data_IF_218135608341
#
_entry.id   IF_218135608341
#
_cell.length_a   1.000
_cell.length_b   1.000
_cell.length_c   1.000
_cell.angle_alpha   90.00
_cell.angle_beta   90.00
_cell.angle_gamma   90.00
#
_symmetry.space_group_name_H-M   'P 1'
#
loop_
_entity.id
_entity.type
_entity.pdbx_description
1 polymer ?
#
# COMPACT_ATOMS: atom_id res chain seq x y z
N UNK A 1 1.91 25.94 0.18
CA UNK A 1 2.82 25.04 0.07
C UNK A 1 3.27 24.35 0.84
N UNK A 2 3.11 23.47 0.69
CA UNK A 2 3.32 22.00 1.66
C UNK A 2 4.99 21.84 1.23
N UNK A 3 5.62 22.06 2.01
CA UNK A 3 7.66 22.27 2.01
C UNK A 3 7.67 20.24 2.70
N UNK A 4 7.48 19.37 1.16
CA UNK A 4 8.31 18.10 1.14
C UNK A 4 9.69 18.76 1.87
N UNK A 5 10.12 18.13 3.89
CA UNK A 5 11.26 18.29 3.82
C UNK A 5 11.78 16.07 3.54
N UNK A 6 11.88 16.20 2.69
CA UNK A 6 12.97 15.02 2.11
C UNK A 6 13.96 15.33 3.19
N UNK A 7 13.79 14.34 4.49
CA UNK A 7 14.74 13.78 5.37
C UNK A 7 14.43 13.34 7.00
N UNK A 8 13.36 12.06 6.81
CA UNK A 8 13.78 11.70 8.02
C UNK A 8 13.46 9.91 7.83
N UNK A 9 13.97 9.43 8.37
CA UNK A 9 14.33 7.96 7.90
C UNK A 9 13.28 7.11 8.03
N UNK A 10 12.89 6.80 6.79
CA UNK A 10 11.46 6.10 6.01
C UNK A 10 11.41 4.45 6.89
N UNK A 11 10.77 4.14 8.00
CA UNK A 11 10.37 2.71 8.24
C UNK A 11 9.43 2.64 6.83
N UNK A 12 10.04 1.42 6.12
CA UNK A 12 9.57 0.39 5.10
C UNK A 12 7.86 0.81 4.38
N UNK A 13 7.38 1.57 5.15
CA UNK A 13 6.22 1.80 4.73
C UNK A 13 6.01 3.31 4.03
N UNK A 14 6.59 4.26 4.25
CA UNK A 14 7.03 5.29 3.39
C UNK A 14 7.25 5.48 2.53
N UNK A 15 7.25 4.23 1.40
CA UNK A 15 7.78 4.26 0.44
C UNK A 15 6.61 4.65 -0.84
N UNK A 16 4.99 4.47 0.03
CA UNK A 16 3.57 4.17 -1.28
C UNK A 16 3.08 5.55 -0.45
N UNK A 17 3.23 6.34 0.75
CA UNK A 17 2.62 7.38 1.00
C UNK A 17 2.77 8.70 0.50
N UNK A 18 3.65 9.07 -0.52
CA UNK A 18 3.32 10.52 -0.72
C UNK A 18 3.09 10.17 -2.46
N UNK A 19 3.06 9.32 -3.20
CA UNK A 19 2.94 8.73 -4.87
C UNK A 19 1.55 8.86 -5.21
N UNK A 20 1.20 9.36 -6.19
CA UNK A 20 -0.32 8.79 -6.60
C UNK A 20 -0.94 7.78 -6.58
N UNK A 21 -1.53 7.45 -5.44
CA UNK A 21 -2.46 6.24 -5.20
C UNK A 21 -3.45 5.71 -6.28
N UNK A 22 -3.46 6.02 -7.41
CA UNK A 22 -4.10 5.99 -8.35
C UNK A 22 -4.55 4.76 -8.78
N UNK A 23 -5.22 3.55 -8.80
CA UNK A 23 -4.95 2.56 -9.08
C UNK A 23 -3.37 1.71 -9.23
N UNK A 24 -2.74 2.02 -7.99
CA UNK A 24 -1.61 1.53 -6.99
C UNK A 24 -2.56 0.64 -5.79
N UNK A 25 -2.88 1.86 -5.30
CA UNK A 25 -3.68 1.16 -3.73
C UNK A 25 -4.85 2.01 -3.64
N UNK A 26 -5.47 2.80 -4.25
CA UNK A 26 -6.63 3.22 -4.03
C UNK A 26 -7.47 3.02 -5.38
N UNK A 27 -8.58 2.89 -4.81
CA UNK A 27 -9.80 2.97 -6.26
C UNK A 27 -11.05 3.57 -5.40
N UNK A 28 -12.02 3.85 -6.17
CA UNK A 28 -13.07 4.67 -5.99
C UNK A 28 -13.81 3.36 -6.56
N UNK A 29 -14.74 3.15 -5.66
CA UNK A 29 -16.25 2.97 -6.14
C UNK A 29 -17.51 3.59 -6.04
N UNK A 30 -18.55 3.52 -6.90
CA UNK A 30 -19.84 4.56 -6.88
C UNK A 30 -20.84 3.66 -6.51
N UNK A 31 -22.01 4.53 -5.93
CA UNK A 31 -22.95 3.82 -5.19
C UNK A 31 -23.23 2.71 -5.96
N UNK A 32 -23.57 3.46 -7.59
CA UNK A 32 -23.79 2.05 -8.57
C UNK A 32 -23.09 0.70 -8.90
N UNK A 33 -21.92 0.72 -7.98
CA UNK A 33 -21.02 -0.33 -8.26
C UNK A 33 -19.86 -0.02 -9.13
N UNK A 34 -19.84 1.18 -9.75
CA UNK A 34 -18.66 1.55 -10.80
C UNK A 34 -17.25 1.57 -10.32
N UNK A 35 -16.33 1.41 -10.69
CA UNK A 35 -14.91 1.45 -10.27
C UNK A 35 -14.15 2.13 -10.85
N UNK A 36 -13.53 3.25 -10.10
CA UNK A 36 -12.62 4.14 -10.97
C UNK A 36 -11.12 4.49 -10.62
N UNK A 37 -10.06 4.72 -11.13
CA UNK A 37 -8.52 4.28 -10.44
C UNK A 37 -8.68 5.21 -9.34
N UNK A 38 -9.55 6.63 -9.17
CA UNK A 38 -9.47 7.46 -8.27
C UNK A 38 -10.75 8.73 -8.77
N UNK A 39 -11.58 9.73 -7.51
CA UNK A 39 -12.39 10.23 -7.79
C UNK A 39 -12.39 11.09 -8.94
N UNK A 40 -10.99 11.53 -9.44
CA UNK A 40 -11.25 12.67 -10.44
C UNK A 40 -10.12 11.86 -11.55
N UNK A 41 -10.69 10.64 -11.67
CA UNK A 41 -10.59 9.91 -12.90
C UNK A 41 -11.31 9.23 -13.26
N UNK A 42 -12.25 9.51 -14.10
CA UNK A 42 -13.47 9.07 -14.73
C UNK A 42 -13.72 7.98 -15.45
N UNK A 43 -12.75 7.26 -15.52
CA UNK A 43 -12.71 6.35 -16.71
C UNK A 43 -13.27 5.26 -15.66
N UNK A 44 -14.26 4.64 -16.03
CA UNK A 44 -14.49 3.48 -15.39
C UNK A 44 -13.98 1.89 -16.09
N UNK A 45 -13.36 1.28 -14.79
CA UNK A 45 -12.21 0.16 -14.99
C UNK A 45 -12.79 -1.17 -14.41
N UNK A 46 -14.39 -1.07 -14.31
CA UNK A 46 -14.75 -2.05 -14.01
C UNK A 46 -16.61 -2.04 -13.20
N UNK A 47 -17.00 -3.12 -12.80
CA UNK A 47 -18.31 -2.82 -11.90
C UNK A 47 -18.27 -3.73 -11.00
N UNK A 48 -18.78 -3.91 -9.98
CA UNK A 48 -18.41 -4.49 -8.84
C UNK A 48 -19.14 -5.84 -8.33
N UNK A 49 -20.65 -5.45 -9.32
CA UNK A 49 -21.72 -6.24 -9.41
C UNK A 49 -22.14 -6.87 -10.59
N UNK A 50 -21.21 -7.14 -11.29
CA UNK A 50 -20.92 -8.05 -12.03
C UNK A 50 -19.61 -8.36 -11.99
N UNK A 51 -18.76 -8.08 -11.88
CA UNK A 51 -17.40 -8.78 -11.72
C UNK A 51 -16.50 -9.02 -9.87
N UNK A 52 -15.60 -9.24 -9.46
CA UNK A 52 -15.11 -9.59 -8.08
C UNK A 52 -14.40 -8.29 -8.62
N UNK A 53 -14.46 -7.28 -7.83
CA UNK A 53 -13.55 -6.06 -7.83
C UNK A 53 -11.83 -6.95 -7.28
N UNK A 54 -11.52 -7.94 -7.20
CA UNK A 54 -10.01 -8.87 -7.35
C UNK A 54 -9.70 -8.56 -8.27
N UNK A 55 -10.99 -9.65 -9.08
CA UNK A 55 -10.42 -9.86 -11.02
C UNK A 55 -10.02 -7.98 -11.61
N UNK A 56 -11.14 -7.29 -10.96
CA UNK A 56 -11.19 -5.76 -11.68
C UNK A 56 -9.54 -5.15 -11.45
N UNK A 57 -9.42 -5.67 -10.74
CA UNK A 57 -7.69 -5.03 -9.92
C UNK A 57 -6.58 -5.67 -10.67
N UNK A 58 -6.44 -6.77 -10.63
CA UNK A 58 -5.66 -7.45 -10.84
C UNK A 58 -5.32 -7.68 -12.63
N UNK A 59 -6.26 -7.75 -13.27
CA UNK A 59 -6.61 -7.63 -15.12
C UNK A 59 -6.76 -6.63 -15.65
N UNK A 60 -7.40 -5.30 -15.05
CA UNK A 60 -8.09 -4.56 -16.04
C UNK A 60 -6.67 -3.66 -16.12
N UNK A 61 -6.13 -3.25 -17.62
CA UNK A 61 -4.71 -2.49 -18.57
C UNK A 61 -4.60 -1.96 -17.97
N UNK A 62 -5.80 -0.70 -17.48
CA UNK A 62 -5.59 0.63 -17.12
C UNK A 62 -4.90 0.65 -16.24
N UNK A 63 -5.55 -0.59 -14.88
CA UNK A 63 -4.76 -0.17 -13.78
C UNK A 63 -3.60 -1.27 -13.10
N UNK A 64 -3.60 -1.67 -14.76
CA UNK A 64 -1.76 -2.27 -14.82
C UNK A 64 -0.78 -1.24 -14.93
N UNK A 65 -1.20 -0.93 -15.81
CA UNK A 65 -0.10 0.12 -16.05
C UNK A 65 0.05 1.11 -15.48
N UNK A 66 -1.17 1.81 -14.25
CA UNK A 66 -0.82 2.72 -13.39
C UNK A 66 0.15 2.21 -12.28
N UNK A 67 0.76 0.70 -12.08
CA UNK A 67 0.99 0.37 -11.32
C UNK A 67 2.90 -0.17 -11.85
N UNK A 68 2.35 -0.36 -12.76
CA UNK A 68 3.87 -0.99 -13.44
C UNK A 68 4.68 -0.32 -14.66
N UNK A 69 4.05 0.68 -14.98
CA UNK A 69 4.91 1.96 -16.31
C UNK A 69 5.01 3.16 -15.30
N UNK A 70 6.28 3.47 -15.71
CA UNK A 70 6.66 5.06 -15.44
C UNK A 70 6.00 6.12 -16.04
N UNK A 71 5.61 6.85 -15.47
CA UNK A 71 4.92 7.80 -16.11
C UNK A 71 5.79 8.44 -17.71
N UNK A 72 5.66 9.19 -18.64
CA UNK A 72 5.64 10.12 -19.23
C UNK A 72 6.19 11.23 -18.97
N UNK A 73 7.65 12.12 -19.98
CA UNK A 73 7.70 13.30 -19.88
C UNK A 73 8.28 13.69 -18.91
N UNK A 74 8.39 14.78 -17.99
CA UNK A 74 9.22 15.30 -16.80
C UNK A 74 8.84 14.45 -15.57
N UNK A 75 7.51 14.00 -15.27
CA UNK A 75 7.58 13.09 -14.60
C UNK A 75 8.43 11.41 -14.78
N UNK A 76 8.52 10.94 -15.55
CA UNK A 76 9.35 9.84 -16.15
C UNK A 76 10.51 9.82 -15.60
N UNK A 77 11.35 11.11 -16.08
CA UNK A 77 12.96 11.55 -15.63
C UNK A 77 13.28 12.21 -14.39
N UNK A 78 11.95 12.62 -13.63
CA UNK A 78 11.90 13.27 -12.40
C UNK A 78 12.73 12.31 -11.56
N UNK A 79 13.19 13.16 -10.16
CA UNK A 79 14.12 12.76 -8.84
C UNK A 79 13.35 11.85 -8.13
N UNK A 80 11.72 12.35 -8.33
CA UNK A 80 10.48 11.70 -7.22
C UNK A 80 9.85 11.05 -8.01
N UNK A 81 10.40 10.47 -9.51
CA UNK A 81 9.58 9.28 -10.45
C UNK A 81 8.98 8.48 -9.70
N UNK A 82 9.44 7.63 -8.52
CA UNK A 82 8.89 6.62 -7.84
C UNK A 82 8.22 6.76 -7.17
N UNK A 83 8.40 7.80 -6.09
CA UNK A 83 8.14 8.35 -4.85
C UNK A 83 6.48 9.41 -4.91
N UNK A 84 6.85 10.08 -6.50
CA UNK A 84 5.61 11.04 -6.52
C UNK A 84 4.95 10.76 -7.96
N UNK A 85 5.75 10.36 -9.12
CA UNK A 85 5.47 10.32 -10.13
C UNK A 85 4.24 11.55 -10.78
N UNK A 86 4.20 12.74 -10.29
CA UNK A 86 2.92 13.60 -10.46
C UNK A 86 1.45 12.83 -10.03
N UNK A 87 0.74 13.99 -10.26
CA UNK A 87 -0.94 13.59 -10.46
C UNK A 87 -1.63 13.07 -11.52
N UNK A 88 -1.73 11.70 -11.75
CA UNK A 88 -2.66 10.92 -12.84
C UNK A 88 -3.38 11.59 -13.82
N UNK A 89 -4.40 12.41 -12.63
CA UNK A 89 -5.63 12.94 -13.19
C UNK A 89 -5.42 13.95 -13.45
N UNK A 90 -4.81 15.31 -13.04
CA UNK A 90 -4.32 16.36 -14.17
C UNK A 90 -3.15 15.76 -15.00
N UNK A 91 -2.43 14.84 -15.36
CA UNK A 91 -2.00 14.38 -16.55
C UNK A 91 -2.95 13.75 -17.68
N UNK A 92 -4.31 13.53 -17.12
CA UNK A 92 -5.52 12.58 -17.88
C UNK A 92 -5.96 14.27 -18.65
N UNK A 93 -6.28 15.06 -17.25
CA UNK A 93 -7.28 16.27 -17.90
C UNK A 93 -6.50 17.02 -18.74
N UNK A 94 -4.99 17.05 -18.69
CA UNK A 94 -4.44 18.40 -19.70
C UNK A 94 -4.00 17.42 -21.02
N UNK A 95 -3.63 15.80 -20.98
CA UNK A 95 -2.99 15.39 -22.08
C UNK A 95 -4.01 14.32 -22.91
N UNK A 96 -5.06 14.05 -22.15
CA UNK A 96 -6.37 13.07 -22.31
C UNK A 96 -5.10 11.23 -22.00
N UNK A 97 -4.36 11.44 -21.69
CA UNK A 97 -3.45 9.98 -21.35
C UNK A 97 -2.98 10.07 -19.78
N UNK A 98 -3.49 9.46 -18.92
CA UNK A 98 -3.03 8.84 -17.02
C UNK A 98 -1.43 8.83 -17.41
N UNK A 99 -0.64 8.41 -18.59
CA UNK A 99 0.40 8.57 -18.08
C UNK A 99 1.47 9.69 -18.59
N UNK A 100 0.60 10.44 -19.27
CA UNK A 100 1.59 11.97 -19.31
C UNK A 100 2.27 12.67 -18.16
N UNK A 101 3.05 13.49 -18.51
CA UNK A 101 3.75 13.96 -17.76
C UNK A 101 2.78 15.10 -16.99
N UNK A 102 2.50 15.36 -15.60
CA UNK A 102 1.54 16.28 -15.07
C UNK A 102 2.67 17.49 -15.02
N UNK A 103 1.67 18.59 -15.63
CA UNK A 103 2.17 19.80 -16.34
C UNK A 103 1.95 20.69 -14.90
N UNK A 104 1.50 20.42 -14.32
CA UNK A 104 0.57 21.68 -13.28
C UNK A 104 2.14 21.59 -11.73
N UNK A 105 3.04 20.59 -12.09
CA UNK A 105 3.59 20.02 -11.40
C UNK A 105 4.64 21.63 -11.18
N UNK A 106 5.20 22.22 -10.30
CA UNK A 106 6.12 23.56 -10.50
C UNK A 106 7.42 22.98 -9.97
N UNK A 107 7.86 21.95 -9.74
CA UNK A 107 9.29 21.26 -9.49
C UNK A 107 9.99 21.38 -11.24
N UNK A 108 11.07 21.82 -11.02
CA UNK A 108 12.01 21.60 -12.02
C UNK A 108 13.12 20.69 -11.54
N UNK A 109 13.41 19.80 -12.65
CA UNK A 109 14.99 18.93 -12.06
C UNK A 109 16.06 19.58 -11.86
N UNK A 110 16.99 20.06 -10.92
CA UNK A 110 17.96 20.63 -11.24
C UNK A 110 18.83 20.06 -12.20
N UNK A 111 19.50 20.31 -12.85
CA UNK A 111 20.81 19.67 -14.20
C UNK A 111 21.12 18.86 -13.74
N UNK A 112 22.05 18.74 -12.39
CA UNK A 112 23.04 17.63 -11.85
C UNK A 112 22.17 16.53 -11.06
N UNK A 113 21.13 17.30 -10.79
CA UNK A 113 20.30 15.68 -10.19
C UNK A 113 20.23 14.37 -10.87
N UNK A 114 20.67 13.25 -10.15
CA UNK A 114 20.40 12.05 -10.59
C UNK A 114 18.44 11.90 -10.96
N UNK A 115 18.36 11.06 -11.37
CA UNK A 115 16.91 10.31 -11.44
C UNK A 115 16.76 9.65 -10.11
N UNK A 116 15.70 9.50 -9.30
CA UNK A 116 15.23 8.64 -8.55
C UNK A 116 15.77 7.22 -8.99
N UNK A 117 16.44 6.24 -8.19
CA UNK A 117 16.53 5.03 -8.69
C UNK A 117 15.56 4.32 -8.33
N UNK A 118 15.49 3.32 -9.82
CA UNK A 118 14.16 2.29 -9.14
C UNK A 118 14.46 1.84 -7.42
N UNK A 119 13.22 1.37 -6.22
CA UNK A 119 13.18 0.55 -6.01
C UNK A 119 14.06 -0.81 -5.44
N UNK A 120 14.80 -1.26 -5.32
CA UNK A 120 14.97 -2.52 -5.26
C UNK A 120 13.93 -3.23 -4.90
N UNK A 121 14.06 -3.89 -6.09
CA UNK A 121 13.05 -5.28 -5.64
C UNK A 121 13.81 -6.11 -4.93
N UNK A 122 12.74 -6.48 -4.05
CA UNK A 122 13.40 -7.54 -3.07
C UNK A 122 14.23 -8.56 -3.54
N UNK A 123 15.54 -9.06 -3.30
CA UNK A 123 15.86 -10.21 -3.60
C UNK A 123 14.73 -10.94 -3.33
N UNK A 124 14.82 -11.72 -4.35
CA UNK A 124 13.65 -13.01 -3.40
C UNK A 124 13.64 -13.49 -2.68
N UNK A 125 12.62 -13.07 -1.65
CA UNK A 125 12.81 -12.51 -0.18
C UNK A 125 13.10 -14.62 0.27
N UNK A 126 14.13 -14.83 0.90
CA UNK A 126 14.37 -16.14 1.52
C UNK A 126 13.01 -16.53 1.58
N UNK A 127 12.54 -17.77 1.46
CA UNK A 127 11.51 -18.27 2.09
C UNK A 127 11.15 -18.12 3.49
N UNK A 128 11.14 -17.30 3.93
CA UNK A 128 11.13 -17.21 5.55
C UNK A 128 9.91 -18.50 5.90
N UNK A 129 10.52 -19.21 6.58
CA UNK A 129 10.13 -20.96 7.13
C UNK A 129 9.23 -20.52 8.56
N UNK A 130 8.47 -21.61 8.92
CA UNK A 130 7.49 -21.46 9.91
C UNK A 130 7.74 -22.45 10.74
N UNK A 131 7.73 -22.37 12.02
CA UNK A 131 8.02 -23.53 12.78
C UNK A 131 6.40 -23.82 12.82
N UNK A 132 6.68 -25.53 12.89
CA UNK A 132 5.11 -25.80 13.13
C UNK A 132 3.88 -25.42 14.62
N UNK A 133 4.17 -25.15 15.57
CA UNK A 133 4.31 -24.81 16.64
C UNK A 133 3.43 -22.80 16.39
N UNK A 134 4.13 -22.34 15.65
CA UNK A 134 3.74 -21.03 15.33
C UNK A 134 2.91 -21.23 14.20
N UNK A 135 2.96 -22.16 13.31
CA UNK A 135 2.09 -22.45 11.79
C UNK A 135 0.36 -22.97 12.72
N UNK A 136 0.77 -23.59 14.00
CA UNK A 136 -0.31 -24.56 14.46
C UNK A 136 -1.41 -22.67 15.26
N UNK A 137 -0.52 -21.94 15.99
CA UNK A 137 -1.10 -20.61 16.40
C UNK A 137 -1.74 -20.01 15.08
N UNK A 138 -0.93 -19.68 14.22
CA UNK A 138 -1.78 -18.74 13.28
C UNK A 138 -2.89 -19.62 13.27
N UNK A 139 -2.95 -21.00 12.41
CA UNK A 139 -4.03 -21.07 11.48
C UNK A 139 -5.67 -21.24 13.00
N UNK A 140 -4.91 -21.34 14.33
CA UNK A 140 -6.32 -20.80 15.30
C UNK A 140 -7.06 -19.02 15.08
N UNK A 141 -6.43 -18.42 14.73
CA UNK A 141 -6.85 -17.12 14.69
C UNK A 141 -7.84 -17.16 13.46
N UNK A 142 -8.64 -16.76 13.49
CA UNK A 142 -10.17 -16.32 13.36
C UNK A 142 -9.69 -15.93 10.95
N UNK A 143 -9.74 -16.26 10.35
CA UNK A 143 -9.61 -16.58 8.94
C UNK A 143 -9.47 -15.04 8.31
N UNK A 144 -10.55 -13.97 8.80
CA UNK A 144 -10.55 -12.70 8.08
C UNK A 144 -9.23 -11.83 8.71
N UNK A 145 -8.23 -12.40 9.89
CA UNK A 145 -7.10 -11.36 10.36
C UNK A 145 -5.77 -12.41 10.39
N UNK A 146 -6.43 -13.85 10.13
CA UNK A 146 -4.71 -14.77 9.30
C UNK A 146 -4.19 -14.27 8.49
N UNK A 147 -4.31 -13.69 6.99
CA UNK A 147 -3.55 -13.29 6.44
C UNK A 147 -2.51 -12.34 6.49
N UNK A 148 -3.71 -11.24 7.43
CA UNK A 148 -2.96 -9.97 7.68
C UNK A 148 -1.28 -10.06 8.80
N UNK A 149 -2.33 -10.91 9.90
CA UNK A 149 -1.13 -11.45 10.77
C UNK A 149 0.26 -12.02 10.04
N UNK A 150 -0.05 -13.13 9.44
CA UNK A 150 0.98 -13.81 8.47
C UNK A 150 2.06 -12.58 7.64
N UNK A 151 1.21 -12.17 6.94
CA UNK A 151 1.96 -10.96 6.15
C UNK A 151 3.30 -10.33 6.57
N UNK A 152 2.47 -9.51 8.06
CA UNK A 152 3.74 -8.39 8.79
C UNK A 152 4.34 -9.65 9.91
N UNK A 153 4.01 -10.74 10.44
CA UNK A 153 5.43 -11.42 10.54
C UNK A 153 6.25 -11.77 10.04
N UNK A 154 6.17 -11.96 8.53
CA UNK A 154 6.84 -12.49 7.74
C UNK A 154 8.03 -10.99 7.14
N UNK A 155 6.64 -10.34 7.23
CA UNK A 155 7.80 -8.46 6.92
C UNK A 155 8.69 -8.48 7.84
N UNK A 156 8.35 -8.81 9.20
CA UNK A 156 8.94 -8.43 10.16
C UNK A 156 10.35 -9.23 10.38
N UNK A 157 10.17 -10.94 10.01
CA UNK A 157 11.40 -11.71 9.84
C UNK A 157 12.11 -11.65 8.56
N UNK A 158 11.73 -11.19 7.44
CA UNK A 158 12.45 -10.44 6.08
C UNK A 158 13.19 -8.96 6.89
N UNK A 159 12.79 -8.13 7.55
CA UNK A 159 13.81 -7.17 8.18
C UNK A 159 14.77 -7.81 9.17
N UNK A 160 14.49 -7.93 10.01
CA UNK A 160 15.45 -8.69 11.11
C UNK A 160 16.58 -9.97 10.74
N UNK A 161 16.40 -10.13 8.93
CA UNK A 161 16.77 -11.60 8.87
C UNK A 161 17.37 -12.84 9.36
N UNK A 162 15.83 -12.77 10.33
CA UNK A 162 15.20 -14.16 10.72
C UNK A 162 14.76 -15.03 9.25
N UNK A 163 15.28 -16.34 9.16
CA UNK A 163 15.09 -17.29 8.62
C UNK A 163 13.81 -17.92 8.79
N UNK A 164 13.44 -18.29 10.40
CA UNK A 164 12.35 -19.15 10.62
C UNK A 164 11.49 -17.79 11.49
N UNK A 165 10.16 -18.16 11.76
CA UNK A 165 9.07 -17.29 12.52
C UNK A 165 8.96 -18.75 13.53
N UNK A 166 9.31 -18.58 14.35
CA UNK A 166 9.13 -19.04 15.93
C UNK A 166 7.67 -18.63 16.97
N UNK A 167 7.11 -19.43 17.44
CA UNK A 167 6.26 -18.79 18.77
C UNK A 167 7.00 -17.36 19.46
N UNK A 168 8.36 -17.86 19.90
CA UNK A 168 8.52 -16.57 20.64
C UNK A 168 8.62 -15.22 19.82
N UNK A 169 9.14 -15.69 18.49
CA UNK A 169 8.90 -14.44 17.07
C UNK A 169 7.82 -13.81 17.36
N UNK A 170 6.57 -15.04 17.32
CA UNK A 170 5.19 -14.48 16.94
C UNK A 170 5.17 -13.70 18.54
N UNK A 171 5.20 -13.72 19.55
CA UNK A 171 4.73 -12.96 21.24
C UNK A 171 5.55 -11.81 20.90
N UNK A 172 7.14 -11.68 20.70
CA UNK A 172 7.71 -10.34 20.65
C UNK A 172 7.49 -9.37 19.33
N UNK A 173 6.83 -9.59 18.54
CA UNK A 173 6.23 -8.54 17.61
C UNK A 173 4.80 -9.02 17.74
N UNK A 174 3.99 -9.01 18.89
CA UNK A 174 2.44 -8.78 19.17
C UNK A 174 2.33 -7.50 19.26
N UNK A 175 1.40 -7.14 18.40
CA UNK A 175 1.24 -5.62 18.50
C UNK A 175 0.77 -5.38 19.88
N UNK A 176 1.09 -4.02 20.47
CA UNK A 176 0.63 -3.65 21.59
C UNK A 176 -0.97 -3.67 22.18
N UNK A 177 -1.65 -4.13 22.59
CA UNK A 177 -2.84 -3.95 22.80
C UNK A 177 -3.66 -2.54 23.07
N UNK A 178 -4.46 -2.22 22.20
CA UNK A 178 -4.93 -1.21 21.97
C UNK A 178 -6.41 -1.09 22.82
N UNK A 179 -6.24 -2.31 23.55
CA UNK A 179 -7.77 -1.95 24.59
C UNK A 179 -7.10 -2.48 25.72
N UNK A 180 -7.53 -1.84 26.95
CA UNK A 180 -7.17 -2.45 27.91
C UNK A 180 -7.41 -3.37 28.76
N UNK A 181 -6.74 -4.68 29.10
CA UNK A 181 -6.65 -5.36 29.48
C UNK A 181 -7.84 -5.58 30.53
N UNK A 182 -9.15 -5.55 30.94
CA UNK A 182 -10.29 -5.46 31.48
C UNK A 182 -9.88 -6.85 32.69
N UNK A 183 -9.56 -6.31 33.75
CA UNK A 183 -9.06 -7.86 34.38
C UNK A 183 -10.87 -8.74 34.53
N UNK A 184 -10.69 -10.34 34.46
CA UNK A 184 -11.65 -11.09 34.58
C UNK A 184 -12.49 -11.31 35.32
N UNK A 185 -13.19 -9.90 35.86
CA UNK A 185 -13.97 -10.36 37.25
C UNK A 185 -15.82 -10.01 36.48
N UNK A 186 -16.33 -10.75 37.31
CA UNK A 186 -17.65 -11.03 36.86
C UNK A 186 -18.53 -9.59 36.63
N UNK A 187 -18.65 -9.23 35.15
CA UNK A 187 -19.52 -7.99 34.37
C UNK A 187 -20.95 -8.58 34.81
N UNK A 188 -21.76 -8.07 36.07
CA UNK A 188 -22.81 -8.46 36.34
C UNK A 188 -22.97 -6.50 36.64
N UNK A 189 -23.97 -6.25 35.99
CA UNK A 189 -24.21 -4.60 35.71
C UNK A 189 -23.43 -3.63 35.15
N UNK A 190 -23.23 -3.41 34.13
CA UNK A 190 -22.41 -2.54 33.15
C UNK A 190 -23.85 -1.52 32.72
N UNK A 191 -24.37 -0.67 33.49
CA UNK A 191 -25.05 0.79 33.28
C UNK A 191 -24.47 1.38 32.15
N UNK A 192 -24.98 1.43 30.56
CA UNK A 192 -24.37 2.37 29.68
C UNK A 192 -24.89 3.49 29.98
N UNK A 193 -24.06 4.76 30.10
CA UNK A 193 -24.64 6.18 30.29
C UNK A 193 -25.46 6.56 28.86
N UNK A 194 -26.62 6.87 28.97
CA UNK A 194 -27.73 7.69 28.20
C UNK A 194 -27.16 8.96 27.11
#
# INVERSE_FOLDING_TARGET
VLGLHANEARDGHAEWSSACLAGRSYLRITPQGLVTPCPYIPQVVGDVTATPLREIWERHPLLMRLRTELPMGKCGTCDFRYSCGGCRARALARHGDVMAEDSNCPYVRPADALPEAAPAIPALREEVTWEPAAQALLERMPAFIRGRVKARLEKCAANEAQGMITVDFMRAHRPPSRFPVYPSGNITGAQWPK
#
